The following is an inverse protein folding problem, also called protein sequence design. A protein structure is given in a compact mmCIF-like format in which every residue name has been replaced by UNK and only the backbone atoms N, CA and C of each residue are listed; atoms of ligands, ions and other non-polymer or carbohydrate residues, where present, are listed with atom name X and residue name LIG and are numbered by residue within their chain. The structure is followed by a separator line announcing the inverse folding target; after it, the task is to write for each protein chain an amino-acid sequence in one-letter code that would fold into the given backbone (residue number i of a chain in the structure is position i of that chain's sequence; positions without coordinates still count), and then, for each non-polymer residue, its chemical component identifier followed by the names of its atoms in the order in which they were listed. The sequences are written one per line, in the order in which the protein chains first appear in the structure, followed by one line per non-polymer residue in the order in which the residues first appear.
data_IF_843346697475
#
_entry.id   IF_843346697475
#
_cell.length_a   1.000
_cell.length_b   1.000
_cell.length_c   1.000
_cell.angle_alpha   90.00
_cell.angle_beta   90.00
_cell.angle_gamma   90.00
#
_symmetry.space_group_name_H-M   'P 1'
#
loop_
_entity.id
_entity.type
_entity.pdbx_description
1 polymer ?
#
# COMPACT_ATOMS: atom_id res chain seq x y z
N UNK A 1 -21.02 -4.92 -9.40
CA UNK A 1 -20.62 -4.80 -8.20
C UNK A 1 -19.23 -5.57 -7.64
N UNK A 2 -18.46 -5.99 -8.06
CA UNK A 2 -17.31 -7.19 -7.48
C UNK A 2 -17.46 -6.96 -6.26
N UNK A 3 -16.78 -5.89 -5.90
CA UNK A 3 -16.48 -5.53 -4.26
C UNK A 3 -17.20 -6.09 -3.13
N UNK A 4 -18.11 -5.67 -3.13
CA UNK A 4 -19.63 -5.82 -2.13
C UNK A 4 -19.94 -7.19 -2.04
N UNK A 5 -20.01 -8.08 -3.08
CA UNK A 5 -19.75 -9.55 -3.50
C UNK A 5 -18.66 -10.14 -2.58
N UNK A 6 -17.80 -9.50 -2.76
CA UNK A 6 -16.62 -10.28 -1.74
C UNK A 6 -16.80 -9.89 -0.49
N UNK A 7 -17.24 -8.97 -0.16
CA UNK A 7 -17.19 -8.24 1.54
C UNK A 7 -17.77 -9.07 2.09
N UNK A 8 -19.49 -9.91 1.17
CA UNK A 8 -19.98 -10.20 1.56
C UNK A 8 -19.89 -11.67 1.69
N UNK A 9 -19.33 -12.48 1.08
CA UNK A 9 -18.74 -13.75 0.70
C UNK A 9 -17.73 -14.08 1.54
N UNK A 10 -16.59 -13.45 2.11
CA UNK A 10 -16.23 -13.78 2.75
C UNK A 10 -16.45 -13.46 4.46
N UNK A 11 -17.08 -12.38 4.62
CA UNK A 11 -18.14 -12.26 5.85
C UNK A 11 -18.70 -13.95 6.59
N UNK A 12 -19.51 -14.45 4.90
CA UNK A 12 -20.57 -15.43 5.18
C UNK A 12 -19.39 -16.97 5.89
N UNK A 13 -18.19 -16.56 4.46
CA UNK A 13 -17.28 -17.81 5.30
C UNK A 13 -17.08 -17.75 6.57
N UNK A 14 -16.75 -16.37 7.51
CA UNK A 14 -16.32 -16.52 8.93
C UNK A 14 -17.92 -16.79 9.52
N UNK A 15 -19.10 -16.79 8.98
CA UNK A 15 -20.25 -16.81 9.71
C UNK A 15 -20.25 -15.63 10.82
N UNK A 16 -20.26 -14.66 9.95
CA UNK A 16 -20.14 -13.04 11.08
C UNK A 16 -21.51 -12.45 10.53
N UNK A 17 -22.09 -11.84 10.67
CA UNK A 17 -24.01 -11.08 10.47
C UNK A 17 -22.68 -9.55 9.92
N UNK A 18 -23.88 -9.03 9.17
CA UNK A 18 -23.46 -7.56 8.87
C UNK A 18 -22.99 -6.43 10.23
N UNK A 19 -23.78 -6.06 11.47
CA UNK A 19 -23.51 -6.22 12.35
C UNK A 19 -22.41 -6.46 13.02
N UNK A 20 -22.13 -7.66 12.88
CA UNK A 20 -20.39 -8.32 13.51
C UNK A 20 -19.46 -7.70 12.88
N UNK A 21 -19.49 -7.71 11.39
CA UNK A 21 -18.50 -7.19 10.50
C UNK A 21 -18.43 -5.09 10.61
N UNK A 22 -19.55 -5.36 11.11
CA UNK A 22 -19.58 -3.45 11.75
C UNK A 22 -18.97 -3.42 12.97
N UNK A 23 -19.07 -3.93 14.05
CA UNK A 23 -18.38 -4.27 15.41
C UNK A 23 -16.92 -4.48 15.39
N UNK A 24 -16.42 -5.20 14.16
CA UNK A 24 -14.95 -5.79 13.82
C UNK A 24 -14.45 -4.50 13.46
N UNK A 25 -15.11 -4.03 12.26
CA UNK A 25 -14.37 -2.30 11.86
C UNK A 25 -14.67 -1.04 12.19
N UNK A 26 -15.66 -0.93 13.37
CA UNK A 26 -15.66 0.34 14.55
C UNK A 26 -16.81 1.00 13.29
N UNK A 27 -17.63 0.70 12.81
CA UNK A 27 -18.03 1.18 11.87
C UNK A 27 -19.62 1.18 11.93
N UNK A 28 -20.96 1.78 11.47
CA UNK A 28 -22.17 1.24 11.19
C UNK A 28 -22.37 0.42 10.60
N UNK A 29 -23.50 -0.66 11.03
CA UNK A 29 -23.89 -1.92 10.16
C UNK A 29 -24.45 -0.71 8.87
N UNK A 30 -25.09 0.12 8.73
CA UNK A 30 -25.63 0.67 7.48
C UNK A 30 -24.32 0.59 6.35
N UNK A 31 -23.20 1.35 6.87
CA UNK A 31 -21.81 1.44 6.17
C UNK A 31 -21.69 0.10 5.64
N UNK A 32 -21.58 -1.14 6.13
CA UNK A 32 -21.28 -2.29 5.44
C UNK A 32 -22.56 -3.01 5.01
N UNK A 33 -23.58 -2.72 4.85
CA UNK A 33 -24.72 -2.99 4.24
C UNK A 33 -24.23 -1.90 2.86
N UNK A 34 -24.09 -1.10 2.96
CA UNK A 34 -24.07 0.01 1.69
C UNK A 34 -22.75 -0.36 0.95
N UNK A 35 -21.74 -1.13 1.10
CA UNK A 35 -20.80 -1.68 0.78
C UNK A 35 -21.22 -2.84 0.45
N UNK A 36 -21.84 -3.89 0.59
CA UNK A 36 -22.63 -5.30 0.24
C UNK A 36 -23.05 -4.73 -1.40
N UNK A 37 -24.04 -3.83 -0.87
CA UNK A 37 -25.15 -3.63 -2.00
C UNK A 37 -24.19 -2.42 -3.33
N UNK A 38 -23.27 -2.22 -2.63
CA UNK A 38 -22.27 -1.49 -3.51
C UNK A 38 -22.60 0.32 -4.13
N UNK A 39 -24.11 0.39 -2.82
CA UNK A 39 -24.13 1.92 -3.12
C UNK A 39 -23.44 2.79 -2.41
N UNK A 40 -22.18 2.27 -1.82
CA UNK A 40 -20.97 3.11 -1.08
C UNK A 40 -19.64 2.31 -1.35
N UNK A 41 -18.60 3.20 -1.57
CA UNK A 41 -17.67 1.94 -1.02
C UNK A 41 -16.69 2.18 -0.10
N UNK A 42 -15.98 1.46 0.80
CA UNK A 42 -15.45 1.74 1.73
C UNK A 42 -13.86 2.59 1.45
N UNK A 43 -13.44 3.49 2.52
CA UNK A 43 -12.23 3.49 2.17
C UNK A 43 -11.02 3.73 2.54
N UNK A 44 -10.15 3.69 2.10
CA UNK A 44 -8.52 2.99 2.06
C UNK A 44 -8.16 2.03 3.14
N UNK A 45 -8.41 3.02 4.22
CA UNK A 45 -7.99 2.33 5.78
C UNK A 45 -8.98 1.73 6.06
N UNK A 46 -10.54 1.90 5.78
CA UNK A 46 -11.43 0.04 6.27
C UNK A 46 -10.96 -0.64 4.76
N UNK A 47 -10.51 -0.47 3.93
CA UNK A 47 -9.93 -1.40 2.62
C UNK A 47 -8.88 -2.52 3.39
N UNK A 48 -8.07 -1.56 3.79
CA UNK A 48 -6.57 -2.81 4.63
C UNK A 48 -7.39 -3.13 5.92
N UNK A 49 -8.27 -2.49 6.01
CA UNK A 49 -8.58 -3.36 7.53
C UNK A 49 -9.92 -4.78 7.51
N UNK A 50 -9.87 -4.66 6.24
CA UNK A 50 -10.98 -5.35 5.41
C UNK A 50 -10.49 -6.91 5.07
N UNK A 51 -9.01 -6.35 4.38
CA UNK A 51 -8.11 -7.15 4.17
C UNK A 51 -7.33 -8.13 4.92
N UNK A 52 -7.00 -6.95 6.22
CA UNK A 52 -6.46 -7.57 7.07
C UNK A 52 -7.56 -9.00 7.60
N UNK A 53 -8.53 -8.41 7.96
CA UNK A 53 -9.49 -8.86 8.85
C UNK A 53 -10.19 -10.20 8.30
N UNK A 54 -10.02 -9.85 6.96
CA UNK A 54 -10.10 -11.49 5.95
C UNK A 54 -9.57 -12.50 5.52
N UNK A 55 -7.83 -11.92 6.03
CA UNK A 55 -6.63 -12.41 6.05
C UNK A 55 -6.11 -12.79 4.07
N UNK A 56 -7.07 -11.90 3.25
CA UNK A 56 -6.53 -11.78 1.47
C UNK A 56 -5.89 -10.23 1.36
N UNK A 57 -5.25 -10.18 0.00
CA UNK A 57 -4.65 -9.14 -0.16
C UNK A 57 -5.64 -8.30 -0.59
N UNK A 58 -5.18 -6.88 -0.82
CA UNK A 58 -5.72 -5.56 -0.58
C UNK A 58 -5.81 -5.81 -2.57
N UNK A 59 -4.92 -6.53 -3.19
CA UNK A 59 -5.16 -6.61 -4.80
C UNK A 59 -6.54 -7.61 -4.94
N UNK A 60 -6.67 -8.73 -3.99
CA UNK A 60 -7.08 -9.70 -3.97
C UNK A 60 -8.97 -9.27 -3.79
N UNK A 61 -9.25 -8.08 -2.93
CA UNK A 61 -10.36 -8.10 -2.92
C UNK A 61 -10.69 -7.40 -3.40
N UNK A 62 -10.00 -6.37 -4.15
CA UNK A 62 -10.42 -4.88 -5.14
C UNK A 62 -10.68 -5.96 -6.77
N UNK A 63 -9.90 -6.50 -6.88
CA UNK A 63 -9.21 -7.05 -8.44
C UNK A 63 -10.99 -7.62 -9.40
N UNK A 64 -10.64 -6.52 -10.51
CA UNK A 64 -11.80 -6.63 -11.31
C UNK A 64 -12.97 -5.34 -10.85
N UNK A 65 -13.09 -4.86 -10.00
CA UNK A 65 -13.76 -3.45 -9.72
C UNK A 65 -13.53 -2.67 -10.36
N UNK A 66 -13.37 -2.20 -11.82
CA UNK A 66 -12.64 -1.02 -12.52
C UNK A 66 -13.29 0.26 -11.93
N UNK A 67 -14.16 0.69 -11.26
CA UNK A 67 -13.97 1.41 -10.65
C UNK A 67 -13.58 2.06 -9.69
N UNK A 68 -13.43 1.11 -8.78
CA UNK A 68 -12.45 1.47 -7.32
C UNK A 68 -11.39 1.62 -7.77
N UNK A 69 -10.66 0.96 -8.74
CA UNK A 69 -9.58 0.79 -9.17
C UNK A 69 -8.90 2.09 -10.02
N UNK A 70 -9.68 2.64 -10.68
CA UNK A 70 -9.67 4.08 -11.13
C UNK A 70 -9.53 5.11 -9.92
N UNK A 71 -10.58 4.88 -9.41
CA UNK A 71 -10.43 5.86 -8.22
C UNK A 71 -9.77 6.33 -6.64
N UNK A 72 -9.48 4.83 -6.48
CA UNK A 72 -7.54 4.41 -5.66
C UNK A 72 -6.92 4.36 -7.00
N UNK A 73 -6.80 6.03 -7.31
CA UNK A 73 -4.61 5.68 -7.71
C UNK A 73 -4.23 6.12 -6.80
N UNK A 74 -3.64 4.63 -6.29
CA UNK A 74 -2.65 4.71 -4.99
C UNK A 74 -1.80 4.89 -5.10
N UNK A 75 -1.61 6.58 -4.29
CA UNK A 75 -0.27 7.38 -4.39
C UNK A 75 0.31 6.03 -3.43
N UNK A 76 0.99 5.04 -3.86
CA UNK A 76 2.20 4.72 -3.26
C UNK A 76 2.90 5.84 -2.25
N UNK A 77 3.04 5.53 -1.00
CA UNK A 77 4.38 6.56 -0.29
C UNK A 77 4.93 5.15 -0.29
N UNK A 78 5.56 4.67 -1.03
CA UNK A 78 7.22 4.28 -1.87
C UNK A 78 7.93 5.46 -1.08
N UNK A 79 8.06 6.35 -0.70
CA UNK A 79 9.14 7.43 -0.78
C UNK A 79 10.45 6.59 -0.58
N UNK A 80 10.87 6.24 -1.48
CA UNK A 80 12.21 6.10 -1.85
C UNK A 80 13.02 7.37 -2.11
N UNK A 81 13.16 8.25 -0.92
CA UNK A 81 14.05 9.02 -1.30
C UNK A 81 15.41 8.02 -1.03
N UNK A 82 16.15 8.41 -1.96
CA UNK A 82 17.81 7.76 -2.03
C UNK A 82 18.37 9.24 -1.03
N UNK A 83 18.21 8.70 0.68
CA UNK A 83 19.48 9.54 1.17
C UNK A 83 20.51 9.92 0.81
N UNK A 84 21.16 10.98 0.40
CA UNK A 84 22.45 10.77 1.06
C UNK A 84 23.71 9.94 0.95
N UNK A 85 23.14 9.60 2.83
CA UNK A 85 23.82 8.29 3.12
C UNK A 85 23.83 6.86 2.32
N UNK A 86 22.30 6.89 1.80
CA UNK A 86 22.39 5.16 0.62
C UNK A 86 23.45 5.59 -0.56
N UNK A 87 23.06 6.58 -1.32
CA UNK A 87 24.21 7.25 -2.50
C UNK A 87 26.01 6.99 -1.13
N UNK A 88 25.96 7.62 -0.51
CA UNK A 88 27.35 7.17 0.30
C UNK A 88 27.88 6.21 0.38
N UNK A 89 26.73 5.35 1.25
CA UNK A 89 27.00 3.56 1.65
C UNK A 89 27.36 3.20 0.43
N UNK A 90 26.96 3.38 -0.79
CA UNK A 90 26.98 2.37 -1.79
C UNK A 90 27.78 2.56 -2.96
N UNK A 91 28.53 3.90 -2.84
CA UNK A 91 29.91 4.53 -3.77
C UNK A 91 30.67 4.92 -2.76
N UNK A 92 30.70 4.64 -1.41
CA UNK A 92 32.07 4.76 -0.97
C UNK A 92 33.42 5.01 -1.42
N UNK A 93 33.69 3.96 -2.25
CA UNK A 93 34.95 3.26 -2.75
C UNK A 93 35.31 4.19 -3.88
N UNK A 94 34.77 5.48 -4.42
CA UNK A 94 34.55 6.28 -5.40
C UNK A 94 35.67 7.52 -4.50
N UNK A 95 35.99 7.33 -3.33
CA UNK A 95 37.04 8.22 -2.51
C UNK A 95 38.32 7.40 -2.96
N UNK A 96 38.75 6.43 -3.32
CA UNK A 96 39.78 5.93 -3.71
C UNK A 96 40.68 6.47 -4.92
N UNK A 97 39.83 6.23 -6.27
CA UNK A 97 40.08 6.39 -7.21
C UNK A 97 40.21 8.32 -7.86
N UNK A 98 39.12 8.88 -7.05
CA UNK A 98 39.33 10.28 -7.56
C UNK A 98 40.50 10.97 -6.06
N UNK A 99 40.79 10.52 -5.27
CA UNK A 99 41.96 10.78 -4.27
C UNK A 99 44.08 10.20 -4.68
N UNK A 100 43.40 9.38 -5.81
CA UNK A 100 44.71 8.69 -6.96
C UNK A 100 44.87 9.73 -7.37
N UNK A 101 44.07 10.15 -8.11
CA UNK A 101 43.70 10.95 -9.11
C UNK A 101 44.15 12.79 -8.90
N UNK A 102 43.39 13.01 -8.17
CA UNK A 102 43.77 14.38 -7.09
C UNK A 102 45.44 14.44 -6.44
N UNK A 103 45.89 13.21 -6.08
CA UNK A 103 47.06 13.23 -5.69
C UNK A 103 48.09 13.47 -7.19
N UNK A 104 47.71 12.86 -8.28
CA UNK A 104 48.69 12.81 -9.00
C UNK A 104 49.05 13.99 -9.60
N UNK A 105 47.90 14.66 -10.15
CA UNK A 105 47.54 15.84 -10.57
C UNK A 105 48.38 16.92 -9.79
N UNK A 106 47.85 16.69 -8.00
CA UNK A 106 48.90 17.87 -7.30
C UNK A 106 51.03 17.34 -7.54
N UNK A 107 51.10 16.18 -7.09
CA UNK A 107 52.44 15.92 -7.59
C UNK A 107 53.24 16.36 -8.82
N UNK A 108 52.16 16.47 -9.95
CA UNK A 108 52.32 16.80 -11.31
C UNK A 108 53.30 18.35 -11.22
N UNK A 109 52.39 19.01 -10.42
CA UNK A 109 52.75 20.54 -11.02
C UNK A 109 53.54 20.76 -9.82
N UNK A 110 54.65 20.19 -8.91
CA UNK A 110 55.32 20.49 -7.94
C UNK A 110 56.69 19.97 -9.03
#
# INVERSE_FOLDING_TARGET
MILGTRIKEEREKKGWSQNDLAEKLHVSRQSVSKWELGSAYPDIERLIQISDLFNVTLDSLIKGDNRLQKNIKVEHSTEYHMNVWDFLSRYWWLIFPVGGFLYGILNNLR
#
